data_IF_330097824828
#
_entry.id   IF_330097824828
#
_cell.length_a   1.000
_cell.length_b   1.000
_cell.length_c   1.000
_cell.angle_alpha   90.00
_cell.angle_beta   90.00
_cell.angle_gamma   90.00
#
_symmetry.space_group_name_H-M   'P 1'
#
loop_
_entity.id
_entity.type
_entity.pdbx_description
1 polymer ?
#
# COMPACT_ATOMS: atom_id res chain seq x y z
N UNK A 1 72.65 49.19 1.49
CA UNK A 1 73.88 47.61 1.87
C UNK A 1 72.56 47.03 2.48
N UNK A 2 73.02 45.17 1.85
CA UNK A 2 72.90 44.28 2.41
C UNK A 2 73.51 44.27 3.89
N UNK A 3 72.89 43.16 4.84
CA UNK A 3 72.95 41.89 4.70
C UNK A 3 71.70 41.20 5.58
N UNK A 4 71.71 39.76 4.64
CA UNK A 4 70.88 38.70 5.73
C UNK A 4 70.77 38.19 7.22
N UNK A 5 69.74 37.25 6.93
CA UNK A 5 69.79 36.39 8.18
C UNK A 5 68.59 35.51 7.96
N UNK A 6 68.07 34.58 7.59
CA UNK A 6 67.29 33.10 8.57
C UNK A 6 67.64 32.49 9.36
N UNK A 7 66.63 31.99 10.24
CA UNK A 7 65.75 30.91 10.37
C UNK A 7 65.37 29.79 10.12
N UNK A 8 65.91 28.42 9.92
CA UNK A 8 65.17 27.15 10.12
C UNK A 8 64.32 26.85 11.10
N UNK A 9 62.69 26.53 10.64
CA UNK A 9 62.53 25.04 11.67
C UNK A 9 61.89 23.91 10.61
N UNK A 10 62.68 22.55 11.11
CA UNK A 10 62.49 21.23 11.23
C UNK A 10 61.53 20.72 11.17
N UNK A 11 61.40 19.83 9.85
CA UNK A 11 60.04 19.05 9.72
C UNK A 11 60.32 17.55 10.20
N UNK A 12 59.97 16.71 11.30
CA UNK A 12 59.78 15.16 11.38
C UNK A 12 59.25 14.35 10.60
N UNK A 13 59.89 13.58 9.87
CA UNK A 13 59.55 12.35 9.32
C UNK A 13 59.83 10.89 9.79
N UNK A 14 58.34 10.74 10.58
CA UNK A 14 58.22 9.33 11.39
C UNK A 14 57.92 8.60 9.98
N UNK A 15 59.11 7.62 9.67
CA UNK A 15 58.54 6.17 8.85
C UNK A 15 58.16 5.29 9.84
N UNK A 16 57.26 4.54 9.80
CA UNK A 16 56.88 3.34 10.43
C UNK A 16 56.83 2.36 9.13
N UNK A 17 57.35 1.27 9.20
CA UNK A 17 57.96 0.34 8.28
C UNK A 17 56.64 -1.11 8.42
N UNK A 18 56.65 -1.25 7.10
CA UNK A 18 55.60 -2.46 6.41
C UNK A 18 56.20 -3.59 7.03
N UNK A 19 55.53 -4.33 7.87
CA UNK A 19 55.99 -5.91 7.98
C UNK A 19 54.62 -6.41 6.93
N UNK A 20 55.19 -7.53 6.40
CA UNK A 20 54.38 -7.77 5.42
C UNK A 20 54.74 -9.41 5.88
N UNK A 21 53.07 -10.18 6.46
CA UNK A 21 53.04 -11.02 6.55
C UNK A 21 52.12 -11.67 5.77
N UNK A 22 52.26 -12.57 4.85
CA UNK A 22 51.48 -13.30 3.67
C UNK A 22 50.53 -14.58 4.99
N UNK A 23 49.43 -14.71 4.74
CA UNK A 23 48.78 -16.01 4.72
C UNK A 23 47.45 -16.08 4.53
N UNK A 24 47.12 -16.77 3.48
CA UNK A 24 45.81 -17.00 2.56
C UNK A 24 44.27 -16.70 3.52
N UNK A 25 44.41 -15.16 3.23
CA UNK A 25 42.87 -14.98 3.58
C UNK A 25 41.82 -15.03 2.71
N UNK A 26 41.28 -16.25 3.01
CA UNK A 26 39.97 -16.52 2.84
C UNK A 26 39.10 -14.74 2.63
N UNK A 27 38.58 -14.47 1.17
CA UNK A 27 37.54 -13.47 1.08
C UNK A 27 36.14 -14.01 2.24
N UNK A 28 36.30 -13.30 3.76
CA UNK A 28 35.96 -13.77 4.35
C UNK A 28 34.27 -12.38 4.16
N UNK A 29 33.23 -13.55 3.19
CA UNK A 29 31.97 -12.99 2.66
C UNK A 29 31.70 -12.25 4.39
N UNK A 30 30.88 -11.06 3.68
CA UNK A 30 30.14 -10.09 4.74
C UNK A 30 28.93 -11.26 5.46
N UNK A 31 28.77 -11.59 6.57
CA UNK A 31 28.01 -12.63 7.69
C UNK A 31 26.38 -11.98 6.79
N UNK A 32 26.41 -13.14 6.14
CA UNK A 32 24.59 -13.21 5.52
C UNK A 32 23.86 -12.60 6.88
N UNK A 33 23.42 -11.53 6.96
CA UNK A 33 22.35 -10.94 7.56
C UNK A 33 21.00 -12.07 7.76
N UNK A 34 21.40 -12.90 9.44
CA UNK A 34 20.38 -13.97 9.66
C UNK A 34 19.00 -13.49 10.70
N UNK A 35 18.02 -13.72 9.94
CA UNK A 35 16.83 -12.62 10.51
C UNK A 35 16.36 -14.02 11.80
N UNK A 36 16.90 -15.09 12.33
CA UNK A 36 16.63 -15.87 12.97
C UNK A 36 17.21 -15.95 14.47
N UNK A 37 18.89 -14.75 14.18
CA UNK A 37 19.67 -15.34 15.52
C UNK A 37 19.31 -14.17 16.27
N UNK A 38 20.00 -14.62 17.52
CA UNK A 38 19.67 -14.20 18.94
C UNK A 38 19.89 -12.28 18.57
N UNK A 39 19.29 -11.37 18.90
CA UNK A 39 19.22 -10.07 18.95
C UNK A 39 20.13 -9.73 19.66
N UNK A 40 21.33 -8.73 19.45
CA UNK A 40 21.68 -7.70 20.39
C UNK A 40 20.98 -7.13 20.64
N UNK A 41 20.87 -6.59 22.16
CA UNK A 41 19.69 -5.28 22.55
C UNK A 41 20.39 -3.86 22.86
N UNK A 42 21.54 -3.64 21.77
CA UNK A 42 22.21 -2.48 21.82
C UNK A 42 22.38 -1.62 20.15
N UNK A 43 22.73 -0.65 20.32
CA UNK A 43 22.79 0.60 19.45
C UNK A 43 21.52 1.23 18.92
N UNK A 44 21.93 2.01 17.93
CA UNK A 44 21.03 2.77 17.03
C UNK A 44 20.14 2.23 15.99
N UNK A 45 18.74 1.84 15.86
CA UNK A 45 18.12 1.15 15.07
C UNK A 45 17.38 2.49 13.66
N UNK A 46 17.83 2.67 12.70
CA UNK A 46 16.99 3.80 11.60
C UNK A 46 15.82 3.20 11.20
N UNK A 47 15.00 3.61 11.05
CA UNK A 47 13.71 3.63 10.89
C UNK A 47 12.95 4.46 9.41
N UNK A 48 12.28 4.52 8.70
CA UNK A 48 12.21 5.27 7.42
C UNK A 48 10.38 4.64 7.21
N UNK A 49 9.54 5.13 7.73
CA UNK A 49 8.53 5.68 8.15
C UNK A 49 7.82 6.58 7.09
N UNK A 50 6.15 6.32 6.66
CA UNK A 50 5.21 6.82 5.86
C UNK A 50 4.21 8.21 6.71
N UNK A 51 4.34 7.61 7.77
CA UNK A 51 3.93 8.29 9.20
C UNK A 51 4.72 9.45 9.49
N UNK A 52 4.73 10.87 9.14
CA UNK A 52 4.77 11.45 9.74
C UNK A 52 3.33 12.87 10.06
N UNK A 53 3.66 13.58 11.18
CA UNK A 53 2.64 14.51 11.84
C UNK A 53 1.19 14.02 12.42
N UNK A 54 0.47 14.62 12.99
CA UNK A 54 -0.88 13.94 13.38
C UNK A 54 -1.70 12.96 12.92
N UNK A 55 -2.36 12.01 13.70
CA UNK A 55 -2.20 11.73 14.49
C UNK A 55 -0.89 10.51 14.63
N UNK A 56 -0.80 9.96 13.75
CA UNK A 56 0.33 8.81 13.35
C UNK A 56 2.19 8.75 13.67
N UNK A 57 2.07 9.91 13.43
CA UNK A 57 3.83 10.55 13.60
C UNK A 57 4.21 10.39 15.35
N UNK A 58 3.11 10.68 16.27
CA UNK A 58 3.67 10.37 17.93
C UNK A 58 3.35 8.47 18.01
N UNK A 59 2.36 7.84 17.10
CA UNK A 59 2.24 6.37 17.46
C UNK A 59 3.96 5.78 17.26
N UNK A 60 5.16 6.15 16.26
CA UNK A 60 5.72 5.40 15.90
C UNK A 60 6.67 6.05 16.93
N UNK A 61 7.07 7.09 17.42
CA UNK A 61 7.47 7.86 18.94
C UNK A 61 7.18 7.18 20.01
N UNK A 62 6.36 6.91 20.59
CA UNK A 62 5.47 6.27 21.41
C UNK A 62 6.16 4.55 21.19
N UNK A 63 6.43 3.90 20.25
CA UNK A 63 6.71 2.48 19.90
C UNK A 63 8.21 2.37 20.37
N UNK A 64 8.83 3.26 19.80
CA UNK A 64 10.22 3.76 20.04
C UNK A 64 10.49 3.70 21.15
N UNK A 65 10.08 5.07 22.02
CA UNK A 65 10.10 5.05 23.50
C UNK A 65 9.43 3.84 24.11
N UNK A 66 8.64 3.29 23.98
CA UNK A 66 8.12 1.88 25.06
C UNK A 66 9.16 0.75 24.54
N UNK A 67 9.59 0.38 23.73
CA UNK A 67 11.01 -0.85 23.36
C UNK A 67 11.76 -0.05 24.10
N UNK A 68 12.43 1.31 23.58
CA UNK A 68 13.74 1.40 24.54
C UNK A 68 13.90 1.57 26.26
N UNK A 69 12.63 1.50 26.48
CA UNK A 69 12.07 1.25 28.22
C UNK A 69 12.47 0.03 28.35
N UNK A 70 12.18 -0.93 27.55
CA UNK A 70 12.69 -2.41 27.52
C UNK A 70 14.26 -2.59 27.26
N UNK A 71 14.44 -2.31 26.74
CA UNK A 71 15.91 -2.40 26.10
C UNK A 71 16.92 -1.15 25.73
N UNK A 72 17.19 -0.59 27.31
CA UNK A 72 17.76 0.99 27.66
C UNK A 72 19.27 1.33 26.61
N UNK A 73 19.75 0.32 26.02
CA UNK A 73 20.60 0.46 25.39
C UNK A 73 20.38 0.47 23.61
N UNK A 74 19.07 -0.15 23.56
CA UNK A 74 18.68 0.05 22.12
C UNK A 74 18.27 1.93 21.47
N UNK A 75 18.63 2.39 21.01
CA UNK A 75 18.25 3.80 20.32
C UNK A 75 17.78 3.94 19.08
N UNK A 76 16.90 4.87 18.23
CA UNK A 76 15.81 4.72 17.69
C UNK A 76 16.81 5.86 16.88
N UNK A 77 16.64 6.38 15.59
CA UNK A 77 16.82 7.00 14.86
C UNK A 77 14.89 7.47 13.78
N UNK A 78 14.37 7.71 14.09
CA UNK A 78 13.08 7.87 13.30
C UNK A 78 13.10 9.24 12.30
N UNK A 79 12.71 8.67 10.75
CA UNK A 79 12.55 9.20 9.57
C UNK A 79 11.27 9.09 9.24
N UNK A 80 10.92 10.47 9.62
CA UNK A 80 8.81 10.27 9.06
C UNK A 80 8.62 11.35 8.28
N UNK A 81 8.21 10.42 6.91
CA UNK A 81 8.37 11.25 5.72
C UNK A 81 6.03 11.08 5.84
N UNK A 82 5.79 12.00 4.70
CA UNK A 82 4.59 12.05 4.46
C UNK A 82 4.17 10.82 2.62
N UNK A 83 3.14 10.04 2.65
CA UNK A 83 3.26 9.70 1.56
C UNK A 83 3.84 9.75 -0.09
N UNK A 84 3.87 11.21 -0.50
CA UNK A 84 4.16 11.59 -1.51
C UNK A 84 5.88 11.14 -1.20
N UNK A 85 6.52 12.09 0.19
CA UNK A 85 7.74 12.34 0.30
C UNK A 85 8.06 11.23 0.78
N UNK A 86 7.88 10.01 1.37
CA UNK A 86 8.49 8.74 1.40
C UNK A 86 9.11 8.07 -0.11
N UNK A 87 7.99 8.22 -1.54
CA UNK A 87 8.67 7.80 -2.42
C UNK A 87 9.90 8.66 -2.76
N UNK A 88 9.68 9.96 -3.08
CA UNK A 88 11.33 10.09 -3.41
C UNK A 88 12.65 9.85 -2.94
N UNK A 89 12.37 9.65 -0.95
CA UNK A 89 13.31 9.38 0.30
C UNK A 89 14.03 8.42 -0.52
N UNK A 90 12.79 6.94 -0.55
CA UNK A 90 13.20 5.96 -0.57
C UNK A 90 14.02 5.76 -2.24
N UNK A 91 14.09 6.74 -3.59
CA UNK A 91 14.28 6.40 -4.49
C UNK A 91 15.87 7.08 -4.10
N UNK A 92 16.29 8.55 -3.32
CA UNK A 92 17.19 8.84 -3.25
C UNK A 92 18.51 7.62 -2.22
N UNK A 93 17.79 6.98 -1.01
CA UNK A 93 18.35 6.33 0.21
C UNK A 93 18.61 4.92 -1.41
N UNK A 94 18.06 4.66 -2.11
CA UNK A 94 18.23 3.00 -2.92
C UNK A 94 19.49 4.15 -4.18
N UNK A 95 19.45 4.78 -4.30
CA UNK A 95 20.03 5.20 -5.24
C UNK A 95 21.76 5.69 -4.65
N UNK A 96 22.09 5.89 -3.16
CA UNK A 96 22.71 6.14 -2.46
C UNK A 96 23.43 4.79 -1.67
N UNK A 97 22.66 3.63 -2.04
CA UNK A 97 22.78 2.57 -1.32
C UNK A 97 22.62 2.65 0.15
N UNK A 98 22.27 3.68 1.03
CA UNK A 98 21.74 4.26 2.53
C UNK A 98 20.67 4.18 2.86
N UNK A 99 19.87 2.66 2.40
CA UNK A 99 18.64 2.58 3.09
C UNK A 99 18.78 2.30 4.40
N UNK A 100 17.92 2.66 5.53
CA UNK A 100 17.56 2.13 7.07
C UNK A 100 17.56 1.12 7.23
N UNK A 101 17.61 0.75 8.82
CA UNK A 101 17.44 -0.77 9.02
C UNK A 101 16.14 -1.36 9.01
N UNK A 102 15.40 -0.57 8.90
CA UNK A 102 13.62 -0.94 8.63
C UNK A 102 13.35 0.06 7.71
N UNK A 103 12.55 0.12 6.34
CA UNK A 103 12.01 0.62 5.43
C UNK A 103 10.54 0.44 5.24
N UNK A 104 9.58 1.37 5.42
CA UNK A 104 8.31 1.41 4.60
C UNK A 104 8.22 0.88 3.27
N UNK A 105 7.60 0.42 3.11
CA UNK A 105 7.29 0.23 1.47
C UNK A 105 5.71 -0.09 1.24
N UNK A 106 5.13 0.11 -0.35
CA UNK A 106 4.00 -0.64 -0.52
C UNK A 106 4.11 -2.22 -1.05
N UNK A 107 3.11 -2.90 -1.49
CA UNK A 107 3.49 -4.07 -2.04
C UNK A 107 2.97 -4.04 -3.48
N UNK A 108 3.10 -5.02 -4.30
CA UNK A 108 3.44 -4.97 -5.62
C UNK A 108 4.62 -4.39 -5.66
N UNK A 109 4.89 -3.64 -7.31
CA UNK A 109 6.26 -3.63 -7.79
C UNK A 109 7.26 -2.73 -6.66
N UNK A 110 6.54 -2.04 -5.86
CA UNK A 110 7.52 -1.16 -5.00
C UNK A 110 8.64 -2.20 -3.87
N UNK A 111 7.57 -3.13 -3.30
CA UNK A 111 8.55 -4.53 -2.37
C UNK A 111 9.34 -5.09 -3.36
N UNK A 112 8.50 -5.56 -4.67
CA UNK A 112 9.54 -6.96 -5.44
C UNK A 112 10.88 -6.00 -6.20
N UNK A 113 10.59 -4.67 -6.51
CA UNK A 113 11.90 -4.06 -6.83
C UNK A 113 13.67 -4.10 -5.33
N UNK A 114 13.00 -4.12 -4.57
CA UNK A 114 13.54 -4.54 -2.97
C UNK A 114 14.06 -5.22 -3.11
N UNK A 115 13.59 -6.30 -3.29
CA UNK A 115 13.40 -7.98 -2.85
C UNK A 115 14.43 -8.69 -4.51
N UNK A 116 13.94 -8.15 -5.71
CA UNK A 116 14.81 -8.32 -6.79
C UNK A 116 16.01 -7.88 -6.53
N UNK A 117 16.57 -6.50 -6.25
CA UNK A 117 17.33 -5.86 -6.11
C UNK A 117 18.24 -6.58 -4.56
N UNK A 118 17.82 -7.10 -4.02
CA UNK A 118 18.62 -8.20 -2.80
C UNK A 118 18.83 -7.08 -1.84
N UNK A 119 17.92 -6.39 -1.53
CA UNK A 119 17.70 -5.07 -0.75
C UNK A 119 16.87 -5.26 0.81
N UNK A 120 15.99 -6.51 0.47
CA UNK A 120 14.85 -7.25 1.34
C UNK A 120 15.72 -8.43 2.22
N UNK A 121 15.90 -8.35 3.30
CA UNK A 121 16.28 -9.76 4.34
C UNK A 121 14.90 -10.67 3.74
N UNK A 122 15.79 -12.04 4.25
CA UNK A 122 14.56 -13.19 4.00
C UNK A 122 14.01 -13.66 5.14
N UNK A 123 12.75 -13.00 5.40
CA UNK A 123 12.35 -13.27 7.02
C UNK A 123 11.41 -14.81 6.99
N UNK A 124 11.63 -15.74 6.15
CA UNK A 124 10.75 -16.81 6.18
C UNK A 124 10.87 -17.55 7.15
N UNK A 125 12.24 -17.66 8.34
CA UNK A 125 12.55 -18.34 9.14
C UNK A 125 11.41 -18.19 10.01
N UNK A 126 11.10 -16.62 10.27
CA UNK A 126 10.29 -16.02 11.55
C UNK A 126 8.80 -15.31 11.21
N UNK A 127 8.87 -15.44 10.06
CA UNK A 127 7.46 -14.86 9.77
C UNK A 127 6.64 -15.50 8.79
N UNK A 128 7.06 -16.72 8.03
CA UNK A 128 6.61 -17.40 7.36
C UNK A 128 5.64 -18.03 8.02
N UNK A 129 4.34 -18.70 7.30
CA UNK A 129 3.08 -19.19 7.53
C UNK A 129 2.99 -20.18 8.53
N UNK A 130 4.38 -21.13 8.97
CA UNK A 130 4.47 -22.01 9.71
C UNK A 130 4.70 -21.75 10.86
N UNK A 131 5.37 -20.28 11.40
CA UNK A 131 5.77 -19.89 12.38
C UNK A 131 5.09 -19.11 13.47
N UNK A 132 5.36 -19.17 14.36
CA UNK A 132 4.42 -18.47 15.98
C UNK A 132 4.27 -16.94 15.22
N UNK A 133 5.13 -16.43 14.63
CA UNK A 133 4.93 -14.82 14.58
C UNK A 133 4.03 -14.89 13.21
N UNK A 134 4.25 -15.49 12.29
CA UNK A 134 3.97 -15.70 10.64
C UNK A 134 2.23 -16.34 10.79
N UNK A 135 1.97 -16.87 11.85
CA UNK A 135 0.43 -17.25 12.14
C UNK A 135 -0.55 -16.16 13.04
N UNK A 136 0.55 -14.69 13.31
CA UNK A 136 -0.62 -13.50 14.08
C UNK A 136 -0.84 -12.65 13.02
N UNK A 137 -0.79 -13.38 11.51
CA UNK A 137 -0.85 -12.38 10.51
C UNK A 137 -2.13 -12.79 9.52
N UNK A 138 -3.22 -12.11 8.71
CA UNK A 138 -3.59 -13.01 7.97
C UNK A 138 -2.70 -13.42 6.62
N UNK A 139 -3.87 -14.62 6.35
CA UNK A 139 -2.59 -15.09 5.17
C UNK A 139 -2.92 -14.20 4.08
N UNK A 140 -3.90 -13.54 3.43
CA UNK A 140 -3.82 -12.64 2.50
C UNK A 140 -2.30 -11.40 2.22
N UNK A 141 -2.51 -10.84 3.85
CA UNK A 141 -1.49 -10.41 4.46
C UNK A 141 0.23 -10.51 3.76
N UNK A 142 0.41 -11.58 4.58
CA UNK A 142 1.95 -12.50 4.16
C UNK A 142 2.32 -12.81 2.61
N UNK A 143 1.24 -13.21 2.15
CA UNK A 143 1.44 -13.47 0.73
C UNK A 143 1.35 -12.27 -0.11
N UNK A 144 0.86 -11.20 0.09
CA UNK A 144 1.22 -9.85 -0.68
C UNK A 144 2.61 -9.51 -0.76
N UNK A 145 3.37 -10.03 0.28
CA UNK A 145 4.73 -9.96 0.26
C UNK A 145 5.85 -11.34 0.20
N UNK A 146 5.20 -12.03 -0.74
CA UNK A 146 6.10 -13.44 -0.48
C UNK A 146 6.10 -13.43 -1.76
N UNK A 147 7.72 -13.49 -2.21
CA UNK A 147 8.38 -14.03 -3.49
C UNK A 147 9.09 -15.41 -3.59
N UNK A 148 9.16 -16.17 -3.90
CA UNK A 148 9.62 -17.38 -4.60
C UNK A 148 10.03 -18.37 -3.62
N UNK A 149 8.21 -18.37 -3.10
CA UNK A 149 7.99 -19.40 -1.38
C UNK A 149 8.97 -18.66 -0.58
N UNK A 150 9.35 -17.10 -0.45
CA UNK A 150 10.05 -16.54 0.94
C UNK A 150 9.42 -15.30 1.15
N UNK A 151 9.18 -15.33 2.23
CA UNK A 151 8.60 -14.25 2.73
C UNK A 151 9.81 -12.79 3.13
N UNK A 152 9.43 -11.60 2.64
CA UNK A 152 10.31 -10.18 2.64
C UNK A 152 10.03 -9.44 3.85
N UNK A 153 8.25 -9.02 3.53
CA UNK A 153 7.85 -8.13 4.37
C UNK A 153 7.11 -8.21 5.50
N UNK A 154 7.11 -7.12 6.43
CA UNK A 154 6.18 -7.34 7.72
C UNK A 154 5.04 -6.74 7.53
N UNK A 155 3.47 -6.72 7.20
CA UNK A 155 2.45 -6.46 7.18
C UNK A 155 2.16 -5.49 8.28
N UNK A 156 2.16 -3.99 8.03
CA UNK A 156 1.91 -3.38 9.56
C UNK A 156 0.40 -3.22 9.88
N UNK A 157 -0.57 -2.80 8.77
CA UNK A 157 -1.70 -2.33 8.74
C UNK A 157 -2.86 -2.91 7.19
N UNK A 158 -3.80 -3.62 6.83
CA UNK A 158 -4.18 -4.00 5.84
C UNK A 158 -5.17 -2.52 5.17
N UNK A 159 -5.52 -2.84 4.12
CA UNK A 159 -6.65 -2.51 3.05
C UNK A 159 -7.06 -2.80 2.15
N UNK A 160 -8.50 -3.00 2.08
CA UNK A 160 -9.36 -2.88 1.02
C UNK A 160 -10.39 -1.81 0.87
N UNK A 161 -10.91 -1.80 0.05
CA UNK A 161 -11.94 -1.15 -1.18
C UNK A 161 -13.64 -1.70 -0.95
N UNK A 162 -14.81 -1.03 -0.27
CA UNK A 162 -15.51 -1.37 -0.87
C UNK A 162 -16.64 -0.30 -1.35
N UNK A 163 -17.63 -0.23 -1.71
CA UNK A 163 -18.78 0.88 -1.67
C UNK A 163 -19.36 0.57 -0.23
N UNK A 164 -19.06 2.03 0.23
CA UNK A 164 -19.63 2.74 0.88
C UNK A 164 -21.33 2.99 0.70
N UNK A 165 -21.79 2.49 1.75
CA UNK A 165 -23.61 3.52 1.18
C UNK A 165 -24.04 4.06 2.31
N UNK A 166 -25.25 5.14 1.89
CA UNK A 166 -26.43 5.30 3.16
C UNK A 166 -27.69 4.20 3.10
N UNK A 167 -27.79 3.71 3.78
CA UNK A 167 -29.39 3.04 3.61
C UNK A 167 -30.14 3.63 3.74
N UNK A 168 -30.59 4.78 4.41
CA UNK A 168 -31.47 5.65 4.58
C UNK A 168 -31.63 6.49 3.22
N UNK A 169 -30.73 6.27 2.33
CA UNK A 169 -30.44 6.90 0.56
C UNK A 169 -31.09 5.82 0.07
N UNK A 170 -31.00 4.37 0.21
CA UNK A 170 -31.43 3.01 -0.56
C UNK A 170 -32.91 3.14 -0.30
N UNK A 171 -33.43 2.93 1.26
CA UNK A 171 -34.78 3.03 1.70
C UNK A 171 -35.52 3.87 1.03
N UNK A 172 -34.99 4.76 0.86
CA UNK A 172 -35.82 6.15 0.20
C UNK A 172 -35.89 5.86 -1.21
N UNK A 173 -35.12 5.17 -1.64
CA UNK A 173 -35.40 5.50 -3.11
C UNK A 173 -35.72 3.62 -3.21
N UNK A 174 -36.05 3.14 -2.57
CA UNK A 174 -36.50 1.65 -2.59
C UNK A 174 -35.93 0.80 -3.37
N UNK A 175 -34.34 0.88 -3.43
CA UNK A 175 -33.21 0.35 -4.07
C UNK A 175 -32.92 -0.61 -2.98
N UNK A 176 -32.68 -2.23 -3.46
CA UNK A 176 -31.66 -3.01 -2.16
C UNK A 176 -30.26 -2.67 -2.75
N UNK A 177 -29.47 -3.49 -1.84
CA UNK A 177 -27.60 -3.27 -1.69
C UNK A 177 -27.75 -4.02 -3.16
N UNK A 178 -27.02 -3.56 -4.51
CA UNK A 178 -26.63 -4.26 -5.75
C UNK A 178 -26.00 -5.47 -5.19
N UNK A 179 -25.99 -6.46 -6.11
CA UNK A 179 -25.07 -8.15 -6.09
C UNK A 179 -24.73 -8.33 -7.30
N UNK A 180 -24.79 -7.50 -8.31
CA UNK A 180 -24.19 -7.80 -9.78
C UNK A 180 -24.09 -5.97 -10.16
N UNK A 181 -23.04 -5.57 -10.60
CA UNK A 181 -22.69 -4.23 -11.68
C UNK A 181 -23.33 -4.23 -12.46
N UNK A 182 -24.71 -4.78 -13.16
CA UNK A 182 -25.98 -3.97 -13.83
C UNK A 182 -26.99 -4.06 -12.75
N UNK A 183 -27.30 -4.49 -11.40
CA UNK A 183 -28.10 -4.06 -10.36
C UNK A 183 -27.46 -2.78 -9.89
N UNK A 184 -26.08 -2.47 -9.74
CA UNK A 184 -25.22 -1.39 -9.68
C UNK A 184 -25.60 -0.23 -10.49
N UNK A 185 -25.40 -0.52 -11.36
CA UNK A 185 -25.53 0.90 -12.36
C UNK A 185 -27.25 0.97 -12.86
N UNK A 186 -28.25 -0.11 -12.19
CA UNK A 186 -29.75 -0.02 -12.76
C UNK A 186 -30.34 0.79 -11.02
N UNK A 187 -29.69 0.57 -10.02
CA UNK A 187 -29.97 1.36 -8.69
C UNK A 187 -29.64 2.77 -8.47
N UNK A 188 -28.67 3.31 -9.84
CA UNK A 188 -28.25 4.62 -9.75
C UNK A 188 -29.62 5.72 -10.28
N UNK A 189 -30.19 5.31 -11.15
CA UNK A 189 -31.35 6.34 -11.42
C UNK A 189 -32.29 6.42 -10.30
N UNK A 190 -33.15 5.53 -9.59
CA UNK A 190 -34.00 5.21 -8.67
C UNK A 190 -32.94 6.55 -7.19
N UNK A 191 -31.86 6.29 -6.84
CA UNK A 191 -31.14 7.38 -6.51
C UNK A 191 -30.80 8.75 -7.05
N UNK A 192 -31.08 8.88 -7.79
CA UNK A 192 -30.81 10.09 -8.36
C UNK A 192 -32.52 10.55 -8.17
N UNK A 193 -33.58 10.19 -8.44
CA UNK A 193 -34.60 10.26 -8.70
C UNK A 193 -35.34 11.09 -7.07
N UNK A 194 -34.65 10.04 -6.40
CA UNK A 194 -34.71 10.53 -4.65
C UNK A 194 -33.66 11.63 -4.49
N UNK A 195 -33.09 12.06 -5.19
CA UNK A 195 -32.46 13.37 -4.59
C UNK A 195 -30.96 13.38 -4.33
N UNK A 196 -30.70 11.74 -4.37
CA UNK A 196 -29.04 11.61 -4.18
C UNK A 196 -28.00 11.74 -5.12
N UNK A 197 -26.83 12.58 -5.57
CA UNK A 197 -25.82 11.69 -6.16
C UNK A 197 -25.55 10.14 -6.20
N UNK A 198 -25.73 9.43 -7.24
CA UNK A 198 -25.67 8.23 -6.67
C UNK A 198 -24.35 7.66 -6.01
N UNK A 199 -23.25 8.00 -6.73
CA UNK A 199 -22.07 7.49 -6.31
C UNK A 199 -21.45 8.52 -6.52
N UNK A 200 -20.78 9.30 -5.45
CA UNK A 200 -19.84 10.23 -5.34
C UNK A 200 -18.24 10.05 -5.99
N UNK A 201 -17.79 10.54 -7.02
CA UNK A 201 -16.50 10.41 -7.46
C UNK A 201 -15.56 11.67 -8.03
N UNK A 202 -14.23 11.44 -7.44
CA UNK A 202 -13.41 12.34 -7.33
C UNK A 202 -12.25 12.10 -7.98
N UNK A 203 -11.92 12.07 -9.12
CA UNK A 203 -10.77 11.83 -9.71
C UNK A 203 -9.91 12.88 -10.20
N UNK A 204 -9.08 13.57 -9.22
CA UNK A 204 -8.50 15.14 -9.80
C UNK A 204 -6.96 14.54 -9.71
N UNK A 205 -6.53 13.84 -9.07
CA UNK A 205 -5.53 12.69 -8.82
C UNK A 205 -5.57 11.54 -9.95
N UNK A 206 -6.53 11.35 -10.55
CA UNK A 206 -5.85 10.19 -11.12
C UNK A 206 -6.30 8.61 -10.93
N UNK A 207 -5.73 8.64 -9.53
CA UNK A 207 -5.77 7.16 -9.14
C UNK A 207 -6.88 6.45 -8.49
N UNK A 208 -8.18 7.21 -8.13
CA UNK A 208 -9.31 6.93 -7.88
C UNK A 208 -9.83 5.65 -8.80
N UNK A 209 -9.90 6.25 -10.29
CA UNK A 209 -10.02 5.52 -11.70
C UNK A 209 -9.84 4.42 -11.76
N UNK A 210 -8.09 4.59 -11.52
CA UNK A 210 -7.80 3.35 -11.25
C UNK A 210 -7.87 2.16 -10.24
N UNK A 211 -8.36 2.83 -9.31
CA UNK A 211 -8.79 1.62 -8.06
C UNK A 211 -10.28 0.60 -9.11
N UNK A 212 -11.03 1.92 -9.40
CA UNK A 212 -12.56 1.12 -10.04
C UNK A 212 -11.70 -0.64 -11.30
N UNK A 213 -11.06 0.68 -11.96
CA UNK A 213 -9.88 -0.21 -12.89
C UNK A 213 -9.92 -1.96 -12.62
N UNK A 214 -8.59 -1.61 -11.71
CA UNK A 214 -8.19 -3.10 -11.47
C UNK A 214 -9.10 -3.74 -10.40
N UNK A 215 -10.03 -3.47 -9.99
CA UNK A 215 -11.29 -4.21 -8.98
C UNK A 215 -11.78 -4.99 -10.70
N UNK A 216 -12.37 -4.13 -11.60
CA UNK A 216 -12.90 -4.75 -12.60
C UNK A 216 -11.80 -5.16 -13.60
N UNK A 217 -10.37 -5.25 -13.81
CA UNK A 217 -9.64 -5.81 -14.28
C UNK A 217 -9.90 -7.26 -13.65
N UNK A 218 -9.93 -7.55 -12.16
CA UNK A 218 -9.99 -8.64 -11.93
C UNK A 218 -10.66 -9.59 -11.80
N UNK A 219 -12.16 -8.88 -11.97
CA UNK A 219 -13.49 -9.29 -12.36
C UNK A 219 -13.16 -9.80 -13.73
N UNK A 220 -12.46 -8.99 -14.92
CA UNK A 220 -12.87 -9.65 -16.22
C UNK A 220 -11.79 -9.84 -17.23
N UNK A 221 -10.89 -10.21 -16.32
CA UNK A 221 -9.59 -11.05 -16.96
C UNK A 221 -8.63 -12.27 -16.24
N UNK A 222 -8.68 -13.22 -17.07
CA UNK A 222 -8.30 -14.62 -15.71
C UNK A 222 -7.29 -14.31 -15.12
N UNK A 223 -7.52 -14.77 -13.76
CA UNK A 223 -6.16 -13.88 -12.58
C UNK A 223 -4.57 -14.38 -13.01
N UNK A 224 -4.44 -15.74 -13.82
CA UNK A 224 -2.93 -15.59 -14.29
C UNK A 224 -2.46 -15.07 -15.75
N UNK A 225 -3.52 -14.42 -16.26
CA UNK A 225 -3.14 -13.44 -17.43
C UNK A 225 -2.74 -12.20 -16.77
N UNK A 226 -4.00 -11.40 -16.40
CA UNK A 226 -3.81 -10.02 -15.40
C UNK A 226 -2.42 -10.59 -14.56
N UNK A 227 -2.10 -11.35 -13.92
CA UNK A 227 -0.61 -10.93 -13.21
C UNK A 227 0.33 -11.63 -13.87
N UNK A 228 -0.01 -12.23 -14.78
CA UNK A 228 1.61 -11.98 -16.14
C UNK A 228 1.68 -10.74 -16.60
N UNK A 229 0.37 -10.21 -17.05
CA UNK A 229 0.27 -8.48 -17.29
C UNK A 229 1.12 -7.41 -16.41
N UNK A 230 1.22 -7.68 -15.59
CA UNK A 230 1.52 -6.95 -14.46
C UNK A 230 3.55 -6.72 -14.74
N UNK A 231 3.84 -7.38 -15.08
CA UNK A 231 5.73 -7.50 -15.31
C UNK A 231 5.80 -7.42 -16.62
N UNK A 232 6.25 -6.16 -17.46
CA UNK A 232 7.13 -6.01 -18.93
C UNK A 232 6.98 -6.85 -19.41
N UNK A 233 8.00 -7.74 -18.92
CA UNK A 233 8.83 -8.88 -19.24
C UNK A 233 7.54 -9.75 -19.93
N UNK A 234 6.90 -10.17 -19.61
CA UNK A 234 5.81 -11.15 -20.24
C UNK A 234 4.87 -10.26 -20.42
N UNK A 235 4.30 -9.66 -20.22
CA UNK A 235 3.33 -8.68 -20.31
C UNK A 235 2.66 -8.53 -22.12
N UNK A 236 1.76 -9.30 -22.28
CA UNK A 236 0.55 -8.88 -23.56
C UNK A 236 -0.39 -7.93 -23.53
N UNK A 237 -0.95 -8.16 -22.57
CA UNK A 237 -2.10 -7.03 -21.92
C UNK A 237 -3.30 -7.40 -23.91
N UNK A 238 -3.71 -8.43 -23.95
CA UNK A 238 -4.65 -8.75 -25.10
C UNK A 238 -5.55 -9.27 -25.09
N UNK A 239 -5.86 -9.75 -23.64
CA UNK A 239 -7.30 -10.11 -23.28
C UNK A 239 -8.29 -9.07 -23.35
N UNK A 240 -9.31 -10.04 -23.92
CA UNK A 240 -10.87 -8.64 -24.38
C UNK A 240 -11.07 -8.23 -22.86
N UNK A 241 -11.20 -8.95 -21.76
CA UNK A 241 -11.49 -8.50 -20.12
C UNK A 241 -10.97 -7.19 -20.00
N UNK A 242 -10.28 -6.73 -20.47
CA UNK A 242 -9.26 -5.35 -20.59
C UNK A 242 -10.33 -4.20 -21.43
N UNK A 243 -10.34 -4.21 -22.11
CA UNK A 243 -11.58 -3.48 -23.24
C UNK A 243 -13.30 -3.38 -22.12
N UNK A 244 -13.43 -4.66 -21.90
CA UNK A 244 -14.89 -5.13 -21.26
C UNK A 244 -14.76 -3.80 -19.77
N UNK A 245 -13.73 -4.13 -19.14
CA UNK A 245 -13.80 -3.41 -17.86
C UNK A 245 -13.11 -1.61 -17.89
N UNK A 246 -12.66 -1.82 -19.34
CA UNK A 246 -12.84 0.11 -19.51
C UNK A 246 -13.99 0.54 -19.94
N UNK A 247 -15.10 -0.28 -20.33
CA UNK A 247 -16.35 -0.05 -20.78
C UNK A 247 -17.35 -0.09 -19.92
N UNK A 248 -17.13 -0.66 -18.74
CA UNK A 248 -17.85 -1.20 -17.70
C UNK A 248 -17.48 0.33 -16.39
N UNK A 249 -16.34 0.82 -16.20
CA UNK A 249 -15.82 1.99 -15.67
C UNK A 249 -16.42 2.89 -16.61
N UNK A 250 -16.30 3.42 -18.01
CA UNK A 250 -16.62 4.40 -18.37
C UNK A 250 -18.74 4.32 -18.39
N UNK A 251 -19.01 3.60 -18.42
CA UNK A 251 -20.59 3.39 -17.99
C UNK A 251 -21.08 3.78 -16.28
N UNK A 252 -20.30 3.21 -15.70
CA UNK A 252 -20.44 3.74 -14.57
C UNK A 252 -20.38 5.48 -14.14
N UNK A 253 -19.27 5.94 -14.50
CA UNK A 253 -18.89 7.16 -14.57
C UNK A 253 -20.10 7.95 -15.02
N UNK A 254 -20.59 7.73 -16.31
CA UNK A 254 -21.63 7.89 -17.12
C UNK A 254 -23.03 8.13 -16.62
N UNK A 255 -23.29 7.57 -15.97
CA UNK A 255 -24.59 6.78 -15.65
C UNK A 255 -24.67 7.00 -13.98
N UNK A 256 -23.88 6.78 -12.88
CA UNK A 256 -23.52 6.61 -11.61
C UNK A 256 -23.28 8.31 -11.27
N UNK A 257 -22.52 8.83 -11.82
CA UNK A 257 -21.85 10.24 -11.21
C UNK A 257 -22.53 11.65 -11.71
N UNK A 258 -23.15 12.38 -10.69
CA UNK A 258 -23.64 13.53 -11.63
C UNK A 258 -22.49 14.60 -12.44
N UNK A 259 -21.37 14.41 -12.21
CA UNK A 259 -20.25 14.70 -12.44
C UNK A 259 -20.21 14.19 -14.31
N UNK A 260 -19.82 12.97 -14.09
CA UNK A 260 -19.57 11.97 -15.50
C UNK A 260 -18.17 12.68 -16.29
N UNK A 261 -17.86 13.49 -17.37
CA UNK A 261 -16.86 13.75 -17.98
C UNK A 261 -16.00 14.73 -17.44
N UNK A 262 -16.73 15.35 -16.33
CA UNK A 262 -15.81 16.62 -14.71
C UNK A 262 -15.74 15.98 -14.11
N UNK A 263 -15.68 15.02 -13.71
CA UNK A 263 -15.08 13.81 -12.60
C UNK A 263 -13.46 14.13 -12.08
N UNK A 264 -12.37 14.15 -13.43
CA UNK A 264 -11.09 14.78 -13.17
C UNK A 264 -11.11 16.09 -12.63
N UNK A 265 -12.12 16.98 -12.53
CA UNK A 265 -11.80 18.24 -12.17
C UNK A 265 -12.40 18.25 -10.43
N UNK A 266 -12.68 17.34 -9.85
CA UNK A 266 -13.58 16.78 -8.73
C UNK A 266 -12.02 16.52 -7.65
N UNK A 267 -12.29 17.12 -6.44
CA UNK A 267 -11.10 16.56 -5.30
C UNK A 267 -12.12 15.11 -4.53
N UNK A 268 -10.75 14.21 -4.50
CA UNK A 268 -11.48 13.32 -3.59
C UNK A 268 -11.84 13.70 -2.18
N UNK A 269 -11.13 14.53 -1.34
CA UNK A 269 -11.57 14.79 -0.13
C UNK A 269 -12.77 15.41 -0.52
N UNK A 270 -13.50 16.41 -1.95
CA UNK A 270 -14.71 16.77 -1.90
C UNK A 270 -15.54 15.61 -2.20
N UNK A 271 -15.46 14.62 -3.10
CA UNK A 271 -16.59 13.32 -3.00
C UNK A 271 -16.21 13.04 -1.60
N UNK A 272 -15.17 12.49 -0.80
CA UNK A 272 -15.73 12.45 0.74
C UNK A 272 -16.72 12.84 1.45
N UNK A 273 -16.41 14.29 1.27
CA UNK A 273 -17.56 15.18 2.24
C UNK A 273 -19.13 15.02 1.16
N UNK A 274 -19.10 14.81 0.43
CA UNK A 274 -20.49 14.61 -0.44
C UNK A 274 -21.33 13.53 0.14
N UNK A 275 -20.39 11.96 0.26
CA UNK A 275 -20.87 10.92 0.86
C UNK A 275 -21.45 11.54 2.43
N UNK A 276 -20.11 12.25 3.15
CA UNK A 276 -20.00 11.99 4.74
C UNK A 276 -21.48 12.82 5.23
N UNK A 277 -21.62 14.13 4.32
CA UNK A 277 -22.75 15.33 4.67
C UNK A 277 -23.88 14.40 4.06
N UNK A 278 -24.23 13.88 3.12
CA UNK A 278 -25.47 12.64 3.56
C UNK A 278 -25.94 13.77 1.21
N UNK A 279 -25.03 14.13 0.53
CA UNK A 279 -25.46 14.51 -0.42
C UNK A 279 -25.59 13.32 -1.52
N UNK A 280 -24.46 12.42 -1.52
CA UNK A 280 -24.15 11.21 -2.29
C UNK A 280 -24.79 9.67 -1.66
N UNK A 281 -24.94 8.77 -1.85
CA UNK A 281 -25.63 7.96 -1.79
C UNK A 281 -24.39 6.16 -1.61
N UNK A 282 -23.62 6.70 -2.31
CA UNK A 282 -22.34 5.89 -2.55
C UNK A 282 -21.20 6.40 -2.69
N UNK A 283 -19.97 5.63 -2.12
CA UNK A 283 -18.51 5.67 -2.75
C UNK A 283 -18.28 5.30 -2.21
N UNK A 284 -16.91 4.97 -3.71
CA UNK A 284 -16.14 3.45 -2.97
C UNK A 284 -14.16 3.76 -2.34
N UNK A 285 -14.48 3.31 -1.39
CA UNK A 285 -13.40 4.00 -0.54
C UNK A 285 -12.51 3.00 0.19
N UNK A 286 -11.88 3.36 1.03
CA UNK A 286 -10.62 2.50 1.63
C UNK A 286 -11.28 2.32 2.78
N UNK A 287 -10.88 0.72 3.52
CA UNK A 287 -11.58 0.66 5.08
C UNK A 287 -11.26 1.64 5.98
N UNK A 288 -10.35 2.50 5.93
CA UNK A 288 -9.33 3.10 6.41
C UNK A 288 -9.98 4.51 6.83
N UNK A 289 -10.69 4.75 5.78
CA UNK A 289 -11.70 6.20 5.57
C UNK A 289 -13.16 6.09 6.29
N UNK A 290 -13.17 4.24 6.41
CA UNK A 290 -14.45 4.44 6.94
C UNK A 290 -15.20 5.11 8.21
N UNK A 291 -14.36 5.69 9.29
CA UNK A 291 -14.52 5.99 10.37
C UNK A 291 -14.99 7.88 9.96
N UNK A 292 -14.30 8.30 9.15
CA UNK A 292 -14.72 9.57 8.30
C UNK A 292 -15.57 9.82 7.26
N UNK A 293 -16.26 8.60 7.49
CA UNK A 293 -17.81 8.50 5.85
C UNK A 293 -18.60 8.76 6.99
N UNK A 294 -18.34 8.92 8.45
CA UNK A 294 -19.95 9.10 8.99
C UNK A 294 -20.05 10.64 9.70
N UNK A 295 -21.19 10.66 10.14
CA UNK A 295 -21.01 12.32 10.41
C UNK A 295 -22.93 12.31 11.08
N UNK A 296 -23.04 13.35 11.35
CA UNK A 296 -24.54 13.56 11.86
C UNK A 296 -25.22 13.82 10.70
N UNK A 297 -24.84 13.70 9.30
CA UNK A 297 -25.96 13.20 8.40
C UNK A 297 -25.81 12.01 8.13
N UNK A 298 -24.54 11.46 7.77
CA UNK A 298 -24.36 10.04 7.67
C UNK A 298 -23.95 9.19 8.92
N UNK A 299 -25.08 8.74 9.98
CA UNK A 299 -24.54 8.28 11.21
C UNK A 299 -24.13 6.59 10.89
N UNK A 300 -23.12 6.08 12.52
CA UNK A 300 -22.37 5.16 11.66
C UNK A 300 -23.49 4.12 12.20
N UNK A 301 -24.61 4.18 12.24
CA UNK A 301 -25.69 2.84 12.05
C UNK A 301 -26.73 3.09 10.35
N UNK A 302 -26.50 4.62 10.29
CA UNK A 302 -26.80 4.52 8.69
C UNK A 302 -25.83 4.15 7.53
N UNK A 303 -24.54 3.67 7.76
CA UNK A 303 -23.43 3.55 7.00
C UNK A 303 -23.35 1.75 6.95
N UNK A 304 -23.33 1.67 5.58
CA UNK A 304 -23.41 0.25 5.46
C UNK A 304 -22.21 -0.21 4.40
N UNK A 305 -21.90 -1.01 3.68
CA UNK A 305 -20.59 -1.19 3.49
C UNK A 305 -21.03 -2.68 2.61
N UNK A 306 -20.69 -2.34 0.78
CA UNK A 306 -20.20 -3.89 -0.21
C UNK A 306 -19.33 -4.19 -0.80
N UNK A 307 -19.03 -4.70 -1.58
CA UNK A 307 -18.18 -4.95 -2.22
C UNK A 307 -18.80 -4.59 -3.67
N UNK A 308 -17.43 -3.82 -4.48
CA UNK A 308 -18.42 -3.46 -5.72
C UNK A 308 -18.74 -5.10 -6.74
N UNK A 309 -19.73 -4.35 -7.02
CA UNK A 309 -20.22 -6.18 -7.40
C UNK A 309 -19.92 -6.71 -8.61
N UNK A 310 -19.36 -7.64 -8.91
CA UNK A 310 -19.16 -8.69 -10.29
C UNK A 310 -19.84 -8.54 -10.90
N UNK A 311 -19.26 -7.89 -12.82
CA UNK A 311 -20.27 -8.18 -13.69
C UNK A 311 -20.58 -9.13 -13.88
N UNK A 312 -21.95 -9.62 -14.05
CA UNK A 312 -22.88 -11.01 -14.67
C UNK A 312 -21.89 -11.49 -15.89
N UNK A 313 -21.35 -12.99 -15.54
CA UNK A 313 -20.73 -13.98 -16.20
C UNK A 313 -18.95 -13.34 -16.39
N UNK A 314 -18.39 -12.76 -15.47
CA UNK A 314 -17.34 -11.95 -15.84
C UNK A 314 -16.13 -13.07 -15.71
N UNK A 315 -15.23 -13.70 -16.33
CA UNK A 315 -14.44 -15.04 -16.40
C UNK A 315 -13.05 -14.56 -15.64
N UNK A 316 -12.89 -13.14 -15.01
CA UNK A 316 -11.94 -13.77 -14.03
C UNK A 316 -12.26 -14.10 -12.15
N UNK A 317 -11.83 -13.09 -11.31
CA UNK A 317 -12.41 -13.82 -10.03
C UNK A 317 -12.87 -12.54 -9.18
N UNK A 318 -14.73 -13.36 -9.01
CA UNK A 318 -14.96 -12.22 -8.39
C UNK A 318 -14.99 -12.57 -7.18
N UNK A 319 -14.32 -13.12 -6.67
CA UNK A 319 -13.91 -13.18 -5.02
C UNK A 319 -12.54 -12.37 -4.38
N UNK A 320 -12.28 -11.61 -5.25
CA UNK A 320 -11.40 -10.69 -5.15
C UNK A 320 -11.52 -9.53 -4.63
N UNK A 321 -11.13 -9.02 -3.09
CA UNK A 321 -11.41 -7.68 -3.20
C UNK A 321 -9.96 -6.67 -3.28
N UNK A 322 -10.58 -6.00 -3.94
CA UNK A 322 -9.12 -4.72 -3.76
C UNK A 322 -8.77 -4.69 -2.76
N UNK A 323 -7.57 -4.46 -2.82
CA UNK A 323 -7.09 -4.24 -1.44
C UNK A 323 -5.27 -4.31 -1.73
N UNK A 324 -4.20 -3.73 -0.90
CA UNK A 324 -2.68 -4.22 -0.51
C UNK A 324 -2.56 -4.10 1.49
N UNK A 325 -2.04 -5.01 2.17
CA UNK A 325 -0.95 -4.15 2.92
C UNK A 325 -0.68 -3.77 3.00
N UNK A 326 0.12 -2.95 3.98
CA UNK A 326 1.56 -2.10 3.72
C UNK A 326 2.25 -2.09 4.73
N UNK A 327 3.35 -1.68 4.81
CA UNK A 327 4.34 -2.45 5.91
C UNK A 327 6.02 -2.09 6.06
N UNK A 328 6.56 -2.86 6.13
CA UNK A 328 8.06 -2.50 6.40
C UNK A 328 8.81 -3.91 5.76
N UNK A 329 9.98 -3.48 5.26
CA UNK A 329 11.34 -4.68 4.49
C UNK A 329 12.39 -3.97 5.82
N UNK A 330 12.98 -5.28 6.08
CA UNK A 330 14.09 -5.11 6.57
C UNK A 330 15.35 -5.34 5.60
N UNK A 331 16.07 -4.28 6.24
CA UNK A 331 16.97 -3.94 5.21
C UNK A 331 18.45 -5.42 5.17
N UNK A 332 18.34 -6.20 4.41
CA UNK A 332 19.46 -7.35 4.01
C UNK A 332 20.98 -6.88 4.17
N UNK A 333 21.42 -5.88 3.97
CA UNK A 333 22.49 -5.47 4.41
C UNK A 333 22.94 -4.51 5.64
N UNK A 334 21.79 -4.30 6.75
CA UNK A 334 21.97 -3.83 7.87
C UNK A 334 22.90 -4.92 9.18
N UNK A 335 23.33 -4.35 9.43
CA UNK A 335 24.10 -5.40 10.54
C UNK A 335 23.50 -5.63 11.68
N UNK A 336 21.83 -5.59 12.00
CA UNK A 336 21.16 -5.05 12.79
C UNK A 336 19.60 -5.91 12.71
N UNK A 337 19.74 -6.80 11.31
CA UNK A 337 18.44 -7.47 11.03
C UNK A 337 17.86 -8.24 12.25
N UNK A 338 18.06 -9.14 13.26
CA UNK A 338 17.50 -9.80 14.28
C UNK A 338 17.61 -8.96 14.99
N UNK A 339 17.86 -7.54 15.48
CA UNK A 339 17.25 -6.69 15.86
C UNK A 339 16.44 -5.84 16.03
N UNK A 340 16.45 -5.12 14.44
CA UNK A 340 14.89 -5.05 13.55
C UNK A 340 13.85 -6.37 12.93
N UNK A 341 14.29 -7.60 13.62
CA UNK A 341 13.26 -8.19 13.48
C UNK A 341 12.26 -8.13 15.04
N UNK A 342 13.64 -7.90 15.84
CA UNK A 342 12.99 -8.59 17.30
C UNK A 342 11.90 -7.11 17.65
N UNK A 343 12.62 -5.36 16.98
CA UNK A 343 11.35 -4.65 16.90
C UNK A 343 10.27 -4.94 16.53
N UNK A 344 9.95 -5.66 15.35
CA UNK A 344 8.76 -5.43 14.23
C UNK A 344 7.95 -6.83 15.18
N UNK A 345 8.53 -7.54 16.13
CA UNK A 345 7.86 -8.53 16.63
C UNK A 345 6.90 -7.85 17.68
N UNK A 346 8.22 -6.79 18.28
CA UNK A 346 7.29 -5.62 19.01
C UNK A 346 6.24 -4.52 19.17
N UNK A 347 6.88 -3.82 17.47
CA UNK A 347 5.82 -3.41 16.96
C UNK A 347 4.46 -4.02 16.78
N UNK A 348 4.36 -5.21 15.84
CA UNK A 348 3.43 -6.15 15.34
C UNK A 348 2.63 -6.99 16.72
N UNK A 349 3.05 -6.77 17.91
CA UNK A 349 2.44 -7.81 19.30
C UNK A 349 1.34 -7.00 18.87
N UNK A 350 0.10 -8.07 19.63
CA UNK A 350 -1.50 -7.46 19.48
C UNK A 350 -1.70 -6.67 20.23
N UNK A 351 -1.21 -6.68 21.12
CA UNK A 351 -1.33 -5.12 22.35
C UNK A 351 -0.97 -3.84 21.71
N UNK A 352 0.18 -3.75 20.54
CA UNK A 352 0.59 -2.11 19.58
C UNK A 352 -0.39 -2.15 18.57
N UNK A 353 -1.01 -3.65 18.32
CA UNK A 353 -1.77 -3.58 16.79
C UNK A 353 -3.23 -3.42 17.20
N UNK A 354 -3.75 -3.56 18.32
CA UNK A 354 -4.83 -3.01 18.64
C UNK A 354 -4.70 -1.04 18.95
N UNK A 355 -3.46 -0.71 19.55
CA UNK A 355 -3.24 0.47 19.74
C UNK A 355 -3.57 1.32 18.29
N UNK A 356 -2.52 0.65 17.30
CA UNK A 356 -2.92 1.35 15.92
C UNK A 356 -4.44 1.62 15.60
N UNK A 357 -5.16 0.09 15.84
CA UNK A 357 -6.49 -0.01 15.16
C UNK A 357 -7.26 1.52 15.54
N UNK A 358 -7.03 1.59 16.83
CA UNK A 358 -7.98 2.38 17.75
C UNK A 358 -7.54 3.71 17.26
N UNK A 359 -8.93 4.85 17.35
CA UNK A 359 -8.71 5.92 17.60
C UNK A 359 -7.69 6.57 18.63
N UNK A 360 -7.37 7.45 17.91
CA UNK A 360 -6.70 8.53 16.99
C UNK A 360 -6.37 8.01 15.62
N UNK A 361 -5.79 6.50 16.19
CA UNK A 361 -4.62 6.37 14.62
C UNK A 361 -5.52 5.36 13.55
N UNK A 362 -6.07 4.68 13.90
CA UNK A 362 -7.20 4.71 13.16
C UNK A 362 -6.98 3.57 12.22
N UNK A 363 -5.82 2.92 11.91
CA UNK A 363 -5.09 2.00 10.89
C UNK A 363 -5.83 0.73 11.56
N UNK A 364 -6.31 0.02 10.02
CA UNK A 364 -6.63 -1.46 10.94
C UNK A 364 -5.30 -2.57 11.08
N UNK A 365 -4.75 -2.67 11.45
CA UNK A 365 -3.79 -3.53 11.59
C UNK A 365 -3.97 -5.04 11.01
N UNK A 366 -2.98 -5.61 10.06
CA UNK A 366 -2.74 -6.99 9.78
C UNK A 366 -2.51 -8.26 10.94
N UNK A 367 -2.13 -7.29 11.92
CA UNK A 367 -2.67 -8.40 13.11
C UNK A 367 -3.86 -8.77 13.35
N UNK A 368 -3.86 -10.77 13.07
CA UNK A 368 -5.59 -11.18 13.49
C UNK A 368 -5.71 -10.96 14.99
N UNK A 369 -7.09 -10.13 15.10
CA UNK A 369 -7.44 -9.79 16.79
C UNK A 369 -7.28 -7.96 17.21
N UNK A 370 -6.56 -7.80 16.46
CA UNK A 370 -6.31 -6.14 16.57
C UNK A 370 -7.30 -5.44 15.94
N UNK A 371 -8.06 -5.73 14.77
CA UNK A 371 -9.19 -4.72 14.61
C UNK A 371 -10.75 -5.72 14.92
N UNK A 372 -11.03 -4.76 16.25
CA UNK A 372 -11.90 -5.44 17.07
C UNK A 372 -13.96 -4.35 17.39
N UNK A 373 -14.64 -4.26 17.50
CA UNK A 373 -15.89 -3.53 17.73
C UNK A 373 -15.42 -2.50 19.04
N UNK A 374 -14.10 -3.01 19.69
CA UNK A 374 -13.68 -2.08 21.18
C UNK A 374 -12.44 -1.16 20.27
N UNK A 375 -12.05 -0.99 19.01
CA UNK A 375 -11.08 -0.94 18.17
C UNK A 375 -11.09 -0.18 17.01
N UNK A 376 -12.11 -0.34 16.29
CA UNK A 376 -12.86 0.34 15.23
C UNK A 376 -13.87 0.81 15.38
N UNK A 377 -14.76 1.06 14.43
CA UNK A 377 -16.11 1.42 13.90
C UNK A 377 -16.34 0.09 13.39
N UNK A 378 -17.62 -0.41 13.52
CA UNK A 378 -18.30 -1.33 12.91
C UNK A 378 -18.05 -1.34 11.42
N UNK A 379 -18.27 -0.83 10.82
CA UNK A 379 -17.82 -1.04 9.21
C UNK A 379 -16.70 -1.04 8.66
N UNK A 380 -15.71 -0.89 9.72
CA UNK A 380 -14.12 -1.22 9.98
C UNK A 380 -13.88 -2.60 9.82
N UNK A 381 -14.59 -2.61 11.40
CA UNK A 381 -14.11 -3.99 11.76
C UNK A 381 -15.02 -5.31 10.56
N UNK A 382 -16.28 -4.97 10.07
CA UNK A 382 -16.91 -5.71 9.32
C UNK A 382 -16.09 -5.64 7.72
N UNK A 383 -15.38 -4.82 7.16
CA UNK A 383 -14.39 -4.70 6.32
C UNK A 383 -13.43 -5.27 6.39
N UNK A 384 -12.91 -5.51 7.48
CA UNK A 384 -11.59 -6.19 8.00
C UNK A 384 -11.90 -7.25 8.17
N UNK A 385 -12.78 -8.12 8.69
CA UNK A 385 -12.90 -9.50 8.36
C UNK A 385 -13.57 -9.90 7.27
N UNK A 386 -14.25 -9.52 6.47
CA UNK A 386 -14.10 -9.52 4.85
C UNK A 386 -12.52 -9.83 4.03
N UNK A 387 -11.90 -8.48 4.22
CA UNK A 387 -10.56 -8.57 3.97
C UNK A 387 -9.59 -9.99 3.86
N UNK A 388 -9.83 -10.12 5.39
CA UNK A 388 -8.98 -11.47 6.02
C UNK A 388 -9.81 -12.77 5.29
N UNK A 389 -10.94 -12.90 4.85
CA UNK A 389 -11.30 -13.79 4.37
C UNK A 389 -10.86 -14.02 2.47
N UNK A 390 -10.90 -13.08 2.20
CA UNK A 390 -10.47 -13.30 0.87
C UNK A 390 -8.56 -13.66 0.89
N UNK A 391 -8.98 -14.67 -0.29
CA UNK A 391 -7.71 -15.71 -0.23
C UNK A 391 -6.55 -14.80 -0.87
N UNK A 392 -7.49 -13.77 -2.14
CA UNK A 392 -5.88 -13.22 -2.60
C UNK A 392 -6.85 -11.41 -2.30
N UNK A 393 -5.96 -10.29 -2.49
CA UNK A 393 -6.26 -9.60 -2.90
C UNK A 393 -5.64 -8.56 -4.22
N UNK A 394 -6.53 -7.93 -5.21
CA UNK A 394 -6.43 -7.19 -5.87
C UNK A 394 -5.73 -5.88 -5.48
N UNK A 395 -3.97 -5.78 -5.59
CA UNK A 395 -3.46 -5.02 -5.18
C UNK A 395 -3.55 -3.93 -6.25
N UNK A 396 -3.84 -2.37 -5.59
CA UNK A 396 -3.75 -1.12 -6.52
C UNK A 396 -3.11 -1.02 -7.69
N UNK A 397 -3.74 -0.71 -8.76
CA UNK A 397 -2.90 -0.83 -9.99
C UNK A 397 -2.07 0.02 -10.69
N UNK A 398 -1.75 1.58 -9.78
CA UNK A 398 -0.99 2.33 -9.65
C UNK A 398 0.25 1.42 -9.24
N UNK A 399 0.17 0.76 -8.09
CA UNK A 399 1.52 0.14 -7.34
C UNK A 399 2.08 -1.17 -7.76
N UNK A 400 1.31 -1.83 -7.95
CA UNK A 400 1.77 -3.50 -8.75
C UNK A 400 2.27 -3.23 -10.12
N UNK A 401 2.05 -2.45 -11.03
CA UNK A 401 2.50 -2.24 -12.51
C UNK A 401 4.13 -1.13 -12.04
N UNK A 402 4.90 -1.27 -13.39
CA UNK A 402 5.89 -0.31 -13.35
C UNK A 402 5.82 1.20 -13.84
N UNK A 403 6.17 1.88 -13.15
CA UNK A 403 6.01 3.47 -13.19
C UNK A 403 5.29 4.11 -14.42
N UNK A 404 5.93 3.72 -15.89
CA UNK A 404 5.53 3.86 -17.00
C UNK A 404 4.39 3.32 -17.20
N UNK A 405 4.13 2.28 -16.23
CA UNK A 405 2.86 1.78 -17.39
C UNK A 405 1.69 2.18 -15.91
N UNK A 406 2.36 2.52 -15.11
CA UNK A 406 0.97 2.89 -14.02
C UNK A 406 0.71 4.47 -14.86
N UNK A 407 1.78 5.67 -15.22
CA UNK A 407 1.23 6.27 -15.95
C UNK A 407 0.79 6.57 -16.94
N UNK A 408 0.76 5.65 -17.66
CA UNK A 408 -0.03 5.40 -18.80
C UNK A 408 -1.45 5.13 -18.58
N UNK A 409 -1.63 4.04 -17.72
CA UNK A 409 -2.98 3.73 -17.14
C UNK A 409 -3.62 4.90 -16.30
N UNK A 410 -2.89 6.06 -16.00
CA UNK A 410 -3.48 7.31 -15.11
C UNK A 410 -3.98 7.74 -16.64
N UNK A 411 -3.41 8.74 -17.18
CA UNK A 411 -3.58 9.24 -18.27
C UNK A 411 -4.94 8.70 -19.21
N UNK A 412 -4.71 6.78 -19.34
CA UNK A 412 -5.59 6.40 -19.98
C UNK A 412 -7.23 6.57 -19.35
N UNK A 413 -7.24 6.52 -17.89
CA UNK A 413 -8.37 6.47 -17.49
C UNK A 413 -8.88 8.26 -17.16
N UNK A 414 -7.75 9.15 -16.99
CA UNK A 414 -8.33 10.04 -17.30
C UNK A 414 -9.16 10.01 -18.85
N UNK A 415 -8.87 9.91 -19.71
CA UNK A 415 -8.47 10.08 -21.38
C UNK A 415 -9.95 9.87 -21.65
N UNK A 416 -9.89 8.65 -21.15
CA UNK A 416 -11.53 7.71 -20.88
C UNK A 416 -12.69 8.89 -20.41
N UNK A 417 -12.70 8.83 -18.97
CA UNK A 417 -13.51 9.64 -18.39
C UNK A 417 -14.00 10.66 -19.56
N UNK A 418 -13.05 11.66 -19.89
CA UNK A 418 -13.27 13.14 -20.43
C UNK A 418 -13.46 12.97 -22.00
N UNK A 419 -13.65 11.49 -22.50
CA UNK A 419 -14.41 11.18 -23.88
C UNK A 419 -12.69 11.35 -24.74
N UNK A 420 -11.94 11.45 -24.27
CA UNK A 420 -10.78 12.11 -25.23
C UNK A 420 -10.13 11.16 -25.66
N UNK A 421 -10.32 9.50 -25.15
CA UNK A 421 -9.79 8.11 -25.95
C UNK A 421 -11.15 6.91 -25.78
N UNK A 422 -10.80 5.85 -26.42
CA UNK A 422 -12.04 4.66 -26.52
C UNK A 422 -11.14 4.23 -25.55
N UNK A 423 -11.63 3.09 -25.36
CA UNK A 423 -11.21 1.62 -24.17
C UNK A 423 -10.03 1.24 -25.57
N UNK A 424 -10.34 0.68 -26.34
CA UNK A 424 -9.31 0.28 -26.93
C UNK A 424 -8.11 1.23 -26.89
N UNK A 425 -8.18 2.53 -27.58
CA UNK A 425 -7.27 3.45 -27.73
C UNK A 425 -6.29 3.32 -26.46
N UNK A 426 -7.23 3.26 -25.14
CA UNK A 426 -6.45 3.69 -24.11
C UNK A 426 -5.22 2.06 -23.70
N UNK A 427 -5.99 1.02 -23.76
CA UNK A 427 -5.33 -0.09 -23.60
C UNK A 427 -4.06 -0.31 -24.39
N UNK A 428 -4.24 0.28 -25.58
CA UNK A 428 -3.06 0.56 -27.10
C UNK A 428 -1.64 1.13 -26.30
N UNK A 429 -2.12 2.31 -25.41
CA UNK A 429 -1.00 3.40 -25.22
C UNK A 429 -0.20 2.80 -23.92
N UNK A 430 -1.19 1.59 -22.83
CA UNK A 430 -0.30 1.18 -21.86
C UNK A 430 0.27 0.03 -22.60
N UNK A 431 -0.33 -0.44 -23.74
CA UNK A 431 0.61 -1.97 -24.34
C UNK A 431 1.99 -1.33 -24.73
N UNK A 432 1.57 0.19 -25.38
CA UNK A 432 3.37 1.02 -25.83
C UNK A 432 3.77 0.80 -24.59
N UNK A 433 3.47 1.65 -23.82
CA UNK A 433 4.37 1.71 -22.24
C UNK A 433 4.62 0.62 -21.93
N UNK A 434 4.31 -0.52 -21.75
CA UNK A 434 4.42 -1.90 -21.16
C UNK A 434 5.82 -2.32 -21.68
N UNK A 435 5.80 -2.23 -23.53
CA UNK A 435 6.61 -2.65 -24.28
C UNK A 435 7.77 -1.56 -24.58
N UNK A 436 8.04 -0.46 -23.96
CA UNK A 436 8.60 0.30 -24.07
C UNK A 436 9.97 0.23 -22.72
N UNK A 437 9.08 -0.64 -21.73
CA UNK A 437 10.26 -0.95 -20.90
C UNK A 437 10.26 -2.63 -20.20
N UNK A 438 10.26 -3.42 -21.46
CA UNK A 438 10.93 -4.70 -21.59
C UNK A 438 12.83 -4.82 -21.71
#
# INVERSE_FOLDING_TARGET
MRPRALPTFAALLGTLTLAACGSGGTTTQAPKADAAATPEFSGTLSILTKFAGDPTGPYFENLAAAYTKQHPQVKFELIQETDQSVKDKLKTLTASDALPDIYFTWTGNWADNYIRGGRAADLTAVIGPGTAWGRTFSPGSLAAFARDGKNYGIPLYGNGKFMGYSKSAFDKAGVAVPKTFEELIAACGPLREAGYEPIAFGNKDGWPALHYLQQLFAYNVPDATLSADFDPATAKLADPGYVTALTQFKTLVDQCTDTREGTNGVLYSSAQEAFSGGKAAMYYQEILEFDNATSDKVKPDDFGIFQLPVPANAPGDGTVLEGSPEGYLINAKSPRVALAVDFMKFATSLENAKTLSAPPYGQPSTVVGAVTEETSSKPVHEGVQLVNKAPKLAIWLDTVTVPEVADAWLAGGEALISGGKTAEQVLESVRQASESTK
#
